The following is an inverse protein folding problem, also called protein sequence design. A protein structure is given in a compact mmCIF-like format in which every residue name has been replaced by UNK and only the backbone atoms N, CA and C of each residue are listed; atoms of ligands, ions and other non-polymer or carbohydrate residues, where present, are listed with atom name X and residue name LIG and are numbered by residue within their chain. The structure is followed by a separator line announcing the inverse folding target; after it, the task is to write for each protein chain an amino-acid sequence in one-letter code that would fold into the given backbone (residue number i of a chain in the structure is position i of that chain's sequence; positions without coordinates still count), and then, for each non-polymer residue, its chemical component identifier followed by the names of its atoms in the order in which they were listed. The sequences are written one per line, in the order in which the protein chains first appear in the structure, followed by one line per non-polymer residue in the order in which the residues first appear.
data_IF_553818214042
#
_entry.id   IF_553818214042
#
_cell.length_a   1.000
_cell.length_b   1.000
_cell.length_c   1.000
_cell.angle_alpha   90.00
_cell.angle_beta   90.00
_cell.angle_gamma   90.00
#
_symmetry.space_group_name_H-M   'P 1'
#
loop_
_entity.id
_entity.type
_entity.pdbx_description
1 polymer ?
#
# COMPACT_ATOMS: atom_id res chain seq x y z
N UNK A 1 8.10 -12.96 -6.61
CA UNK A 1 7.30 -11.68 -5.85
C UNK A 1 6.54 -10.85 -6.82
N UNK A 2 5.58 -10.36 -5.90
CA UNK A 2 4.21 -10.32 -6.57
C UNK A 2 4.55 -8.27 -6.87
N UNK A 3 3.81 -8.61 -7.91
CA UNK A 3 4.00 -6.99 -9.28
C UNK A 3 3.26 -6.07 -8.36
N UNK A 4 2.51 -6.50 -7.68
CA UNK A 4 1.30 -5.47 -6.92
C UNK A 4 2.03 -5.10 -5.71
N UNK A 5 2.32 -5.84 -4.64
CA UNK A 5 3.02 -6.08 -3.76
C UNK A 5 4.23 -4.66 -3.86
N UNK A 6 5.36 -5.21 -5.21
CA UNK A 6 6.51 -4.34 -5.26
C UNK A 6 6.18 -2.70 -5.93
N UNK A 7 4.60 -2.77 -6.71
CA UNK A 7 4.11 -1.35 -6.45
C UNK A 7 3.70 -0.55 -5.56
N UNK A 8 3.04 -1.40 -4.84
CA UNK A 8 2.51 -0.77 -3.93
C UNK A 8 3.61 -0.06 -2.76
N UNK A 9 5.03 -0.86 -2.58
CA UNK A 9 5.84 -0.49 -1.92
C UNK A 9 6.40 1.08 -2.33
N UNK A 10 6.85 0.59 -4.17
CA UNK A 10 7.36 1.78 -4.80
C UNK A 10 6.71 2.72 -4.62
N UNK A 11 5.54 2.78 -4.88
CA UNK A 11 5.00 4.58 -4.84
C UNK A 11 4.50 4.31 -3.14
N UNK A 12 4.60 3.97 -2.07
CA UNK A 12 4.97 4.43 -0.79
C UNK A 12 6.18 5.43 -0.77
N UNK A 13 7.12 4.55 -1.30
CA UNK A 13 8.46 4.76 -1.46
C UNK A 13 8.19 6.58 -1.78
N UNK A 14 8.08 6.64 -2.89
CA UNK A 14 8.59 7.36 -4.04
C UNK A 14 7.73 9.10 -4.09
N UNK A 15 6.41 8.07 -3.81
CA UNK A 15 5.53 9.36 -3.88
C UNK A 15 4.88 10.30 -2.64
N UNK A 16 5.27 9.17 -1.19
CA UNK A 16 4.99 9.77 0.11
C UNK A 16 5.66 9.63 0.87
N UNK A 17 7.20 9.38 0.64
CA UNK A 17 8.04 9.47 1.36
C UNK A 17 7.84 8.37 2.31
N UNK A 18 7.22 6.97 2.04
CA UNK A 18 7.30 5.77 3.02
C UNK A 18 6.60 6.12 4.24
N UNK A 19 5.45 6.55 4.12
CA UNK A 19 4.37 6.84 4.68
C UNK A 19 3.15 7.44 4.35
N UNK A 20 2.16 6.08 3.83
CA UNK A 20 1.12 6.60 3.10
C UNK A 20 0.03 7.04 4.11
N UNK A 21 -0.52 7.98 3.64
CA UNK A 21 -1.64 8.94 4.65
C UNK A 21 -2.72 8.28 4.68
N UNK A 22 -2.94 7.29 4.25
CA UNK A 22 -4.42 6.06 4.16
C UNK A 22 -3.94 4.84 4.33
N UNK A 23 -5.30 4.07 4.56
CA UNK A 23 -4.83 2.51 4.50
C UNK A 23 -5.67 1.81 3.62
N UNK A 24 -6.07 0.89 3.27
CA UNK A 24 -6.97 0.04 2.74
C UNK A 24 -8.40 -0.25 2.81
N UNK A 25 -8.83 0.92 3.89
CA UNK A 25 -9.67 1.36 3.86
C UNK A 25 -10.03 2.87 3.02
N UNK A 26 -9.42 3.28 2.33
CA UNK A 26 -9.84 4.03 1.32
C UNK A 26 -10.83 3.84 0.61
N UNK A 27 -11.53 4.98 -0.12
CA UNK A 27 -12.17 4.77 -1.16
C UNK A 27 -11.27 4.07 -1.97
N UNK A 28 -12.39 2.93 -2.94
CA UNK A 28 -11.96 2.30 -4.28
C UNK A 28 -10.72 3.55 -5.32
N UNK A 29 -11.67 4.79 -5.48
CA UNK A 29 -11.23 5.64 -6.36
C UNK A 29 -10.06 5.91 -6.27
N UNK A 30 -9.82 6.36 -4.88
CA UNK A 30 -8.38 6.94 -4.44
C UNK A 30 -7.17 5.64 -4.42
N UNK A 31 -7.13 4.53 -4.08
CA UNK A 31 -6.67 3.35 -4.53
C UNK A 31 -5.81 3.41 -5.88
N UNK A 32 -7.08 3.46 -6.70
CA UNK A 32 -6.76 3.40 -8.26
C UNK A 32 -6.08 4.19 -8.98
N UNK A 33 -6.68 5.80 -8.01
CA UNK A 33 -5.67 6.45 -8.80
C UNK A 33 -4.34 6.79 -8.41
N UNK A 34 -4.29 6.63 -6.81
CA UNK A 34 -2.65 6.52 -6.74
C UNK A 34 -1.80 4.78 -7.20
N UNK A 35 -2.51 3.77 -7.11
CA UNK A 35 -1.62 3.08 -7.13
C UNK A 35 -2.20 2.05 -8.86
N UNK A 36 -3.35 2.48 -9.43
CA UNK A 36 -3.46 1.64 -10.47
C UNK A 36 -4.24 0.40 -9.98
N UNK A 37 -4.36 0.10 -9.42
CA UNK A 37 -4.85 -1.28 -9.16
C UNK A 37 -6.33 -1.15 -8.05
N UNK A 38 -6.77 -2.04 -7.83
CA UNK A 38 -8.33 -2.32 -7.85
C UNK A 38 -8.26 -2.26 -5.71
N UNK A 39 -9.35 -1.84 -5.15
CA UNK A 39 -9.48 -2.14 -3.71
C UNK A 39 -8.40 -3.57 -3.23
N UNK A 40 -9.17 -4.77 -3.92
CA UNK A 40 -9.21 -6.03 -3.84
C UNK A 40 -7.19 -5.98 -3.75
N UNK A 41 -6.87 -5.91 -4.45
CA UNK A 41 -5.46 -5.94 -4.78
C UNK A 41 -4.56 -5.20 -3.88
N UNK A 42 -4.90 -3.94 -3.78
CA UNK A 42 -4.02 -2.94 -2.88
C UNK A 42 -4.34 -3.82 -1.59
N UNK A 43 -5.20 -4.30 -1.01
CA UNK A 43 -5.33 -5.17 0.37
C UNK A 43 -4.44 -6.05 0.26
N UNK A 44 -4.77 -6.92 -0.68
CA UNK A 44 -3.82 -8.36 -0.99
C UNK A 44 -2.39 -8.11 -1.15
N UNK A 45 -1.98 -6.90 -1.42
CA UNK A 45 -0.34 -6.92 -1.88
C UNK A 45 -0.37 -6.02 -0.32
N UNK A 46 -0.89 -5.30 0.35
CA UNK A 46 -0.67 -4.46 1.44
C UNK A 46 -0.17 -5.74 2.43
N UNK A 47 -1.25 -6.64 2.60
CA UNK A 47 -1.37 -8.16 3.55
C UNK A 47 0.27 -8.52 3.04
N UNK A 48 0.52 -8.90 1.91
CA UNK A 48 1.95 -9.91 1.36
C UNK A 48 3.44 -8.59 2.17
N UNK A 49 3.07 -7.66 2.04
CA UNK A 49 3.85 -6.71 2.74
C UNK A 49 4.25 -6.88 3.97
N UNK A 50 3.11 -6.63 4.65
CA UNK A 50 2.96 -6.83 6.29
C UNK A 50 3.44 -8.18 6.58
N UNK A 51 3.55 -9.39 5.93
CA UNK A 51 3.60 -10.62 6.21
C UNK A 51 5.22 -10.65 6.25
N UNK A 52 5.83 -10.04 4.88
CA UNK A 52 7.11 -9.78 4.82
C UNK A 52 7.90 -9.09 5.76
N UNK A 53 7.17 -8.56 6.71
CA UNK A 53 7.62 -7.39 7.93
C UNK A 53 8.70 -6.16 6.80
N UNK A 54 7.65 -5.82 5.95
CA UNK A 54 8.03 -4.63 4.86
C UNK A 54 7.87 -3.06 4.76
N UNK A 55 6.30 -3.43 5.56
CA UNK A 55 5.42 -2.16 5.81
C UNK A 55 4.70 -2.43 7.33
N UNK A 56 4.72 -1.11 8.20
CA UNK A 56 3.72 -1.57 9.12
C UNK A 56 2.23 -0.59 8.97
N UNK A 57 1.37 -1.16 9.25
CA UNK A 57 -0.29 -0.90 9.26
C UNK A 57 -0.67 -0.15 10.61
N UNK A 58 -0.73 0.76 10.37
CA UNK A 58 -1.49 1.78 11.52
C UNK A 58 -2.60 2.05 11.33
N UNK A 59 -3.28 2.46 12.60
CA UNK A 59 -4.88 2.61 12.54
C UNK A 59 -5.34 3.99 11.04
N UNK A 60 -4.32 4.85 10.96
CA UNK A 60 -4.87 5.98 9.80
C UNK A 60 -3.75 5.87 8.44
N UNK A 61 -2.77 5.18 8.63
CA UNK A 61 -0.89 4.70 7.94
C UNK A 61 -0.93 3.68 7.77
N UNK A 62 -0.08 3.56 6.44
CA UNK A 62 1.03 2.33 6.07
C UNK A 62 2.31 3.01 6.41
N UNK A 63 3.15 2.30 6.95
CA UNK A 63 4.40 3.21 6.65
C UNK A 63 5.53 1.88 6.52
N UNK A 64 6.30 2.42 5.74
CA UNK A 64 7.58 1.46 5.06
C UNK A 64 9.03 1.39 6.54
N UNK A 65 8.89 0.08 6.80
CA UNK A 65 9.81 -0.33 7.75
C UNK A 65 11.01 -0.21 7.35
#
# INVERSE_FOLDING_TARGET
MDDDSARVLAVIGDQFGGVLPFTDKAAPEVIKREFQMSKNAFKRAVGHLLKDGKVRITEKTIEIL
#
